data_IF_330819169582
#
_entry.id   IF_330819169582
#
_cell.length_a   1.000
_cell.length_b   1.000
_cell.length_c   1.000
_cell.angle_alpha   90.00
_cell.angle_beta   90.00
_cell.angle_gamma   90.00
#
_symmetry.space_group_name_H-M   'P 1'
#
loop_
_entity.id
_entity.type
_entity.pdbx_description
1 polymer ?
#
# COMPACT_ATOMS: atom_id res chain seq x y z
N UNK A 1 2.26 1.75 20.66
CA UNK A 1 2.08 1.23 18.96
C UNK A 1 2.69 -0.20 19.04
N UNK A 2 3.53 -0.08 19.77
CA UNK A 2 3.81 -2.32 20.13
C UNK A 2 2.92 -2.89 21.09
N UNK A 3 1.97 -2.30 21.62
CA UNK A 3 1.22 -3.02 22.71
C UNK A 3 0.33 -3.92 21.82
N UNK A 4 0.37 -4.92 22.12
CA UNK A 4 0.17 -6.72 21.77
C UNK A 4 -1.40 -6.11 21.88
N UNK A 5 -2.62 -5.83 22.70
CA UNK A 5 -4.01 -5.26 22.98
C UNK A 5 -4.45 -4.64 21.64
N UNK A 6 -3.37 -3.72 21.22
CA UNK A 6 -4.01 -2.68 20.29
C UNK A 6 -3.66 -3.57 18.84
N UNK A 7 -2.38 -4.15 18.48
CA UNK A 7 -2.18 -5.09 17.62
C UNK A 7 -3.26 -5.67 17.25
N UNK A 8 -3.68 -7.11 18.13
CA UNK A 8 -4.78 -7.86 17.77
C UNK A 8 -6.13 -7.32 17.70
N UNK A 9 -6.26 -5.49 18.53
CA UNK A 9 -7.60 -5.20 17.75
C UNK A 9 -7.39 -4.23 16.36
N UNK A 10 -6.43 -4.34 15.88
CA UNK A 10 -5.89 -3.33 14.42
C UNK A 10 -5.79 -4.49 13.47
N UNK A 11 -5.30 -5.20 13.44
CA UNK A 11 -4.70 -6.30 12.58
C UNK A 11 -5.60 -7.79 12.26
N UNK A 12 -5.80 -8.17 11.10
CA UNK A 12 -6.73 -9.67 11.12
C UNK A 12 -5.74 -10.67 10.41
N UNK A 13 -4.33 -10.79 10.61
CA UNK A 13 -3.64 -11.72 9.85
C UNK A 13 -3.89 -12.77 9.33
N UNK A 14 -3.88 -13.41 7.89
CA UNK A 14 -3.97 -14.07 7.39
C UNK A 14 -2.94 -15.14 7.08
N UNK A 15 -2.57 -16.30 7.87
CA UNK A 15 -1.27 -17.12 7.25
C UNK A 15 -1.61 -18.06 6.00
N UNK A 16 -0.39 -18.24 5.55
CA UNK A 16 -0.62 -18.92 3.93
C UNK A 16 0.48 -19.80 4.46
N UNK A 17 1.11 -21.07 3.54
CA UNK A 17 1.96 -21.72 3.16
C UNK A 17 2.98 -20.87 2.65
N UNK A 18 3.72 -21.07 2.13
CA UNK A 18 5.05 -20.81 1.10
C UNK A 18 4.85 -20.99 0.00
N UNK A 19 3.93 -20.35 -1.30
CA UNK A 19 3.17 -21.29 -2.56
C UNK A 19 4.65 -21.38 -3.05
N UNK A 20 4.73 -22.36 -3.64
CA UNK A 20 5.95 -22.84 -4.81
C UNK A 20 5.67 -21.93 -6.31
N UNK A 21 6.46 -21.24 -7.12
CA UNK A 21 6.28 -20.74 -8.20
C UNK A 21 5.33 -21.50 -9.21
N UNK A 22 4.20 -20.53 -9.45
CA UNK A 22 3.00 -21.57 -9.87
C UNK A 22 3.20 -21.13 -11.63
N UNK A 23 3.81 -20.11 -11.73
CA UNK A 23 3.71 -20.01 -13.44
C UNK A 23 5.01 -18.92 -13.80
N UNK A 24 5.38 -18.97 -14.73
CA UNK A 24 6.41 -17.99 -15.15
C UNK A 24 5.98 -16.09 -15.03
N UNK A 25 4.67 -16.08 -15.25
CA UNK A 25 4.38 -14.82 -14.56
C UNK A 25 4.18 -14.84 -13.74
N UNK A 26 3.91 -15.56 -12.14
CA UNK A 26 3.51 -15.67 -11.26
C UNK A 26 4.71 -15.74 -10.03
N UNK A 27 5.08 -15.34 -9.54
CA UNK A 27 6.58 -15.22 -8.90
C UNK A 27 6.58 -14.95 -7.70
N UNK A 28 6.89 -16.44 -6.25
CA UNK A 28 7.20 -15.98 -5.02
C UNK A 28 8.66 -14.87 -4.58
N UNK A 29 8.24 -13.57 -3.84
CA UNK A 29 8.92 -12.51 -3.71
C UNK A 29 9.31 -13.46 -1.73
N UNK A 30 10.35 -13.08 -1.72
CA UNK A 30 11.27 -13.34 -0.36
C UNK A 30 12.29 -12.11 -0.08
N UNK A 31 11.68 -11.40 0.85
CA UNK A 31 12.48 -10.44 1.47
C UNK A 31 13.34 -10.60 3.01
N UNK A 32 14.67 -10.59 2.62
CA UNK A 32 15.33 -10.38 4.12
C UNK A 32 15.36 -9.15 4.68
N UNK A 33 14.55 -8.27 5.46
CA UNK A 33 14.20 -7.44 5.69
C UNK A 33 15.33 -6.70 6.76
N UNK A 34 15.92 -7.73 7.87
CA UNK A 34 16.62 -7.36 8.90
C UNK A 34 16.87 -9.06 9.17
N UNK A 35 17.95 -9.42 10.00
CA UNK A 35 18.64 -10.81 10.72
C UNK A 35 17.59 -11.79 10.54
N UNK A 36 16.63 -11.74 11.37
CA UNK A 36 15.35 -12.73 11.58
C UNK A 36 14.13 -12.65 10.71
N UNK A 37 13.68 -11.30 9.86
CA UNK A 37 12.24 -10.76 9.57
C UNK A 37 12.62 -10.87 7.96
N UNK A 38 11.51 -12.06 7.73
CA UNK A 38 11.39 -12.41 6.06
C UNK A 38 9.70 -11.93 5.80
N UNK A 39 9.83 -11.03 4.66
CA UNK A 39 8.11 -10.41 4.37
C UNK A 39 8.32 -11.31 3.21
N UNK A 40 7.00 -11.66 2.89
CA UNK A 40 6.46 -12.50 1.65
C UNK A 40 5.75 -11.64 0.75
N UNK A 41 5.84 -12.37 -0.11
CA UNK A 41 4.93 -11.07 -1.46
C UNK A 41 4.74 -12.33 -2.72
N UNK A 42 3.90 -11.21 -3.80
CA UNK A 42 3.78 -12.02 -4.78
C UNK A 42 4.31 -11.31 -6.10
N UNK A 43 4.89 -11.58 -6.85
CA UNK A 43 5.28 -10.61 -8.55
C UNK A 43 4.36 -11.42 -9.44
N UNK A 44 3.81 -10.51 -10.05
CA UNK A 44 2.90 -11.02 -11.56
C UNK A 44 3.65 -10.20 -12.20
N UNK A 45 4.01 -11.03 -12.95
CA UNK A 45 4.81 -10.46 -14.18
C UNK A 45 4.11 -10.15 -15.29
N UNK A 46 4.03 -8.99 -16.15
CA UNK A 46 3.76 -8.55 -17.62
C UNK A 46 4.92 -8.89 -18.34
N UNK A 47 5.73 -7.67 -18.65
CA UNK A 47 7.00 -7.76 -19.00
C UNK A 47 8.07 -6.77 -18.21
N UNK A 48 9.41 -7.88 -18.11
CA UNK A 48 10.22 -7.25 -17.55
C UNK A 48 10.77 -5.40 -17.44
N UNK A 49 10.19 -5.19 -19.18
CA UNK A 49 10.66 -3.79 -19.43
C UNK A 49 9.48 -2.69 -19.03
N UNK A 50 8.19 -3.16 -18.51
CA UNK A 50 7.11 -2.44 -18.00
C UNK A 50 7.42 -1.71 -16.53
N UNK A 51 6.82 -0.63 -16.09
CA UNK A 51 6.93 0.04 -14.48
C UNK A 51 6.71 -1.29 -13.45
N UNK A 52 7.08 -1.14 -12.68
CA UNK A 52 6.45 -2.04 -11.64
C UNK A 52 5.40 -1.49 -10.57
N UNK A 53 4.43 -1.75 -10.27
CA UNK A 53 3.50 -1.35 -8.80
C UNK A 53 4.33 -2.22 -7.85
N UNK A 54 4.51 -1.42 -6.77
CA UNK A 54 5.22 -2.18 -5.42
C UNK A 54 3.77 -1.52 -4.58
N UNK A 55 2.81 -2.92 -4.33
CA UNK A 55 1.44 -2.39 -3.60
C UNK A 55 2.06 -3.03 -1.57
N UNK A 56 1.06 -2.09 -1.44
CA UNK A 56 0.95 -2.61 -0.04
C UNK A 56 -0.53 -2.85 0.43
N UNK A 57 -1.15 -4.02 0.77
CA UNK A 57 -2.46 -4.35 0.71
C UNK A 57 -3.42 -4.13 2.13
N UNK A 58 -4.41 -4.50 1.87
CA UNK A 58 -5.32 -3.86 2.98
C UNK A 58 -5.16 -4.93 3.90
N UNK A 59 -5.86 -4.31 5.35
CA UNK A 59 -6.22 -5.04 6.51
C UNK A 59 -7.42 -6.62 6.20
N UNK A 60 -7.02 -7.35 6.49
CA UNK A 60 -7.34 -8.68 5.74
C UNK A 60 -6.84 -9.51 4.91
N UNK A 61 -6.58 -9.29 3.99
CA UNK A 61 -5.85 -9.57 2.46
C UNK A 61 -4.36 -9.91 3.01
N UNK A 62 -4.15 -10.74 1.67
CA UNK A 62 -3.03 -10.97 1.66
C UNK A 62 -2.44 -11.24 -0.45
N UNK A 63 -0.77 -11.22 -0.20
CA UNK A 63 -0.51 -11.28 -1.59
C UNK A 63 -1.11 -11.99 -2.86
N UNK A 64 -1.26 -13.42 -2.66
CA UNK A 64 -2.04 -14.49 -2.95
C UNK A 64 -3.28 -14.06 -3.69
N UNK A 65 -4.59 -12.63 -2.74
CA UNK A 65 -5.58 -12.58 -3.22
C UNK A 65 -5.68 -11.91 -4.22
N UNK A 66 -4.54 -11.34 -4.86
CA UNK A 66 -4.57 -10.38 -6.20
C UNK A 66 -4.27 -11.09 -8.04
N UNK A 67 -3.88 -12.46 -7.35
CA UNK A 67 -4.56 -13.16 -8.22
C UNK A 67 -5.74 -13.07 -9.13
N UNK A 68 -6.90 -12.61 -8.61
CA UNK A 68 -8.08 -12.31 -9.17
C UNK A 68 -8.24 -11.17 -9.47
N UNK A 69 -6.94 -10.35 -9.53
CA UNK A 69 -7.27 -8.91 -10.40
C UNK A 69 -5.73 -8.50 -11.01
N UNK A 70 -4.88 -9.04 -11.46
CA UNK A 70 -3.68 -9.11 -11.59
C UNK A 70 -3.61 -9.25 -13.30
N UNK A 71 -4.50 -9.18 -13.80
CA UNK A 71 -4.86 -9.11 -15.07
C UNK A 71 -5.30 -7.63 -16.06
N UNK A 72 -6.15 -7.08 -14.97
CA UNK A 72 -6.49 -5.83 -14.90
C UNK A 72 -5.01 -4.97 -14.59
N UNK A 73 -4.17 -4.95 -14.07
CA UNK A 73 -2.87 -4.32 -13.63
C UNK A 73 -2.26 -4.23 -14.93
N UNK A 74 -1.86 -5.36 -15.54
CA UNK A 74 -1.07 -5.85 -17.04
C UNK A 74 -2.30 -4.91 -18.25
N UNK A 75 -3.41 -4.54 -18.29
CA UNK A 75 -3.74 -4.07 -19.03
C UNK A 75 -3.48 -2.82 -19.42
N UNK A 76 -3.06 -1.71 -17.86
CA UNK A 76 -3.28 -0.62 -17.63
C UNK A 76 -1.09 -0.65 -18.00
N UNK A 77 -0.87 -1.79 -18.21
CA UNK A 77 0.92 -1.88 -18.68
C UNK A 77 2.24 -1.72 -17.18
N UNK A 78 1.73 -2.36 -16.86
CA UNK A 78 2.35 -2.50 -15.39
C UNK A 78 2.60 -3.86 -14.61
N UNK A 79 3.81 -4.25 -14.48
CA UNK A 79 3.89 -5.11 -12.96
C UNK A 79 2.94 -5.26 -12.23
N UNK A 80 2.62 -6.23 -11.19
CA UNK A 80 2.19 -6.00 -9.89
C UNK A 80 2.95 -6.39 -8.90
N UNK A 81 3.78 -6.28 -8.22
CA UNK A 81 4.37 -6.66 -7.00
C UNK A 81 3.79 -6.09 -5.49
N UNK A 82 2.90 -7.53 -5.06
CA UNK A 82 2.10 -7.11 -3.43
C UNK A 82 2.90 -7.81 -2.48
N UNK A 83 3.25 -6.94 -1.54
CA UNK A 83 3.96 -7.24 -0.43
C UNK A 83 2.95 -7.06 0.87
N UNK A 84 3.66 -8.42 1.49
CA UNK A 84 2.57 -9.08 2.80
C UNK A 84 3.33 -8.09 4.03
N UNK A 85 2.19 -7.77 4.89
CA UNK A 85 2.99 -7.62 6.10
C UNK A 85 3.83 -8.73 7.44
N UNK A 86 4.22 -8.63 8.04
CA UNK A 86 4.65 -9.18 9.04
C UNK A 86 3.48 -9.69 9.77
N UNK A 87 3.48 -11.24 10.11
CA UNK A 87 2.27 -12.57 10.50
C UNK A 87 1.47 -12.37 9.46
N UNK A 88 1.44 -11.79 7.83
CA UNK A 88 0.74 -12.09 6.72
C UNK A 88 0.73 -12.91 5.58
N UNK A 89 0.12 -13.10 4.90
CA UNK A 89 0.50 -14.53 3.64
C UNK A 89 1.45 -15.50 4.45
N UNK A 90 3.15 -15.60 4.30
CA UNK A 90 3.70 -16.69 4.38
C UNK A 90 5.29 -16.01 5.50
N UNK A 91 5.03 -14.52 5.72
CA UNK A 91 6.28 -13.55 6.28
C UNK A 91 6.13 -13.74 7.67
N UNK A 92 7.10 -14.14 8.48
CA UNK A 92 7.63 -14.18 9.49
C UNK A 92 6.87 -13.40 10.80
N UNK A 93 7.27 -13.23 11.50
CA UNK A 93 6.91 -12.54 12.98
C UNK A 93 5.52 -12.43 13.14
N UNK A 94 4.86 -11.41 14.26
CA UNK A 94 3.61 -10.40 14.10
C UNK A 94 3.54 -9.19 13.67
N UNK A 95 2.52 -8.98 13.36
CA UNK A 95 1.98 -7.32 12.70
C UNK A 95 2.26 -6.45 14.04
N UNK A 96 2.69 -5.24 13.57
CA UNK A 96 2.34 -4.15 14.95
C UNK A 96 2.45 -3.05 13.69
N UNK A 97 1.82 -1.75 14.19
CA UNK A 97 1.39 -0.50 13.62
C UNK A 97 2.85 0.23 13.47
N UNK A 98 4.02 -0.12 14.25
CA UNK A 98 5.49 0.05 14.22
C UNK A 98 6.16 -0.56 13.36
N UNK A 99 6.06 -2.18 13.30
CA UNK A 99 6.79 -2.86 12.47
C UNK A 99 6.28 -2.39 11.04
N UNK A 100 4.86 -1.73 10.76
CA UNK A 100 4.50 -1.33 9.55
C UNK A 100 5.54 -0.08 9.26
N UNK A 101 5.95 0.95 9.91
CA UNK A 101 6.22 1.76 9.80
C UNK A 101 7.66 1.33 9.50
N UNK A 102 8.48 0.89 10.33
CA UNK A 102 9.53 -0.11 10.48
C UNK A 102 10.48 -0.32 8.82
N UNK A 103 9.39 -1.38 8.46
CA UNK A 103 9.22 -2.45 7.62
C UNK A 103 9.72 -1.97 6.22
N UNK A 104 8.93 -0.75 6.21
CA UNK A 104 8.61 0.00 5.01
C UNK A 104 9.93 0.31 4.45
N UNK A 105 10.89 0.98 4.60
CA UNK A 105 11.95 1.18 3.74
C UNK A 105 12.67 0.15 3.05
N UNK A 106 13.16 -0.90 4.78
CA UNK A 106 14.04 -2.09 4.26
C UNK A 106 13.26 -2.94 3.06
N UNK A 107 11.66 -3.25 3.79
CA UNK A 107 11.37 -3.86 2.21
C UNK A 107 11.09 -3.20 0.49
N UNK A 108 10.80 -1.91 0.95
CA UNK A 108 11.68 -0.71 -0.83
C UNK A 108 12.72 -1.46 -1.27
N UNK A 109 13.73 -0.99 -0.03
CA UNK A 109 15.42 -1.79 -0.47
C UNK A 109 15.46 -3.06 -1.07
N UNK A 110 14.85 -4.03 -0.15
CA UNK A 110 14.89 -4.89 -0.67
C UNK A 110 14.64 -5.60 -1.74
N UNK A 111 13.43 -4.67 -2.17
CA UNK A 111 12.68 -4.87 -3.45
C UNK A 111 13.64 -4.30 -5.02
N UNK A 112 14.19 -3.00 -4.40
CA UNK A 112 14.90 -3.22 -5.52
C UNK A 112 16.37 -3.91 -5.90
N UNK A 113 16.58 -4.31 -5.01
CA UNK A 113 17.87 -5.76 -5.00
C UNK A 113 17.23 -6.86 -6.10
N UNK A 114 15.75 -7.31 -5.34
CA UNK A 114 15.66 -8.18 -6.50
C UNK A 114 14.90 -7.94 -7.56
N UNK A 115 14.26 -6.38 -7.69
CA UNK A 115 14.26 -6.00 -8.94
C UNK A 115 15.19 -6.36 -10.15
N UNK A 116 16.37 -6.02 -9.37
CA UNK A 116 17.55 -6.14 -9.90
C UNK A 116 17.75 -6.93 -10.70
N UNK A 117 18.49 -8.18 -9.54
CA UNK A 117 18.39 -9.84 -9.83
C UNK A 117 17.33 -10.37 -11.10
N UNK A 118 16.27 -10.09 -11.25
CA UNK A 118 15.83 -10.22 -12.21
C UNK A 118 15.31 -9.59 -13.26
N UNK A 119 15.97 -8.48 -13.52
CA UNK A 119 16.05 -7.47 -14.68
C UNK A 119 14.87 -6.81 -14.88
N UNK A 120 13.95 -6.44 -14.05
CA UNK A 120 12.91 -5.73 -13.95
C UNK A 120 13.44 -4.39 -14.55
N UNK A 121 12.45 -3.59 -15.01
CA UNK A 121 12.96 -1.66 -15.45
C UNK A 121 12.65 -0.82 -13.69
N UNK A 122 13.36 0.17 -14.10
CA UNK A 122 13.45 0.69 -13.10
C UNK A 122 11.99 1.89 -12.79
N UNK A 123 11.49 1.65 -13.08
CA UNK A 123 10.43 2.55 -13.30
C UNK A 123 9.04 1.51 -12.23
N UNK A 124 9.07 2.83 -11.26
CA UNK A 124 8.50 1.84 -10.02
C UNK A 124 7.17 3.00 -9.35
N UNK A 125 6.44 2.20 -9.06
CA UNK A 125 4.76 2.99 -8.61
C UNK A 125 4.44 2.72 -7.38
N UNK A 126 4.56 2.93 -6.02
CA UNK A 126 4.55 2.50 -4.18
C UNK A 126 3.01 3.13 -4.63
N UNK A 127 1.96 1.66 -3.99
CA UNK A 127 1.03 1.71 -3.90
C UNK A 127 0.05 1.51 -2.94
N UNK A 128 -0.56 1.88 -2.00
CA UNK A 128 -0.82 2.00 -0.30
C UNK A 128 -2.40 1.62 -0.12
N UNK A 129 -3.23 0.52 0.09
CA UNK A 129 -4.23 0.47 -0.11
C UNK A 129 -4.61 0.17 1.48
N UNK A 130 -5.96 1.15 1.77
CA UNK A 130 -6.71 1.00 3.04
C UNK A 130 -5.43 1.38 4.02
N UNK A 131 -5.49 0.02 5.00
CA UNK A 131 -3.66 -0.04 5.82
C UNK A 131 -2.49 0.00 5.79
N UNK A 132 -2.03 -0.69 4.09
CA UNK A 132 -1.19 -0.62 3.37
C UNK A 132 -0.75 1.40 2.61
N UNK A 133 -1.52 1.83 3.05
CA UNK A 133 -0.94 2.98 3.05
C UNK A 133 -0.37 4.01 3.96
N UNK A 134 -0.06 2.97 5.20
CA UNK A 134 1.26 3.57 5.86
C UNK A 134 2.70 3.41 5.36
N UNK A 135 2.87 2.13 4.75
CA UNK A 135 3.40 2.12 4.21
C UNK A 135 3.91 2.48 3.18
N UNK A 136 3.10 3.12 2.30
CA UNK A 136 3.03 4.12 1.31
C UNK A 136 3.53 5.09 1.46
N UNK A 137 3.05 6.05 2.30
CA UNK A 137 3.16 7.11 3.45
C UNK A 137 4.58 7.04 3.28
N UNK A 138 4.74 6.19 4.42
CA UNK A 138 6.71 6.05 5.14
C UNK A 138 7.80 6.40 3.97
N UNK A 139 7.78 5.43 2.98
CA UNK A 139 8.35 5.59 1.52
C UNK A 139 8.40 6.74 0.91
N UNK A 140 6.92 7.10 0.64
CA UNK A 140 6.96 8.51 -0.05
C UNK A 140 7.60 9.07 0.65
N UNK A 141 7.56 9.59 1.84
CA UNK A 141 7.91 10.54 2.55
C UNK A 141 9.67 11.21 2.63
N UNK A 142 10.30 9.65 2.73
CA UNK A 142 11.76 9.83 2.21
C UNK A 142 12.23 9.91 0.58
N UNK A 143 11.01 10.12 -0.57
CA UNK A 143 11.26 10.81 -1.93
C UNK A 143 12.10 10.24 -2.72
N UNK A 144 11.98 8.55 -2.24
CA UNK A 144 13.05 8.09 -3.15
C UNK A 144 13.29 7.64 -4.59
N UNK A 145 14.70 7.69 -5.20
CA UNK A 145 14.61 8.33 -6.55
C UNK A 145 14.60 8.18 -7.82
N UNK A 146 14.35 6.36 -7.54
CA UNK A 146 13.26 5.15 -8.76
C UNK A 146 11.81 5.43 -8.35
N UNK A 147 10.95 5.92 -7.77
CA UNK A 147 10.11 6.20 -7.53
C UNK A 147 9.26 7.43 -8.23
N UNK A 148 8.52 6.84 -9.58
CA UNK A 148 7.83 7.37 -10.73
C UNK A 148 6.30 8.49 -10.37
N UNK A 149 5.98 7.73 -9.20
CA UNK A 149 4.51 8.40 -8.59
C UNK A 149 4.01 7.40 -7.51
N UNK A 150 3.24 7.77 -6.70
CA UNK A 150 2.47 7.24 -5.57
C UNK A 150 1.20 7.17 -5.84
N UNK A 151 0.88 6.34 -5.26
CA UNK A 151 -1.09 5.28 -5.33
C UNK A 151 -1.50 5.39 -4.08
N UNK A 152 -2.40 6.08 -3.51
CA UNK A 152 -3.02 6.04 -2.41
C UNK A 152 -4.91 5.60 -2.63
N UNK A 153 -5.20 3.94 -2.10
CA UNK A 153 -6.39 3.74 -2.20
C UNK A 153 -7.09 3.59 -1.15
N UNK A 154 -8.28 4.10 -1.17
CA UNK A 154 -9.33 4.28 0.21
C UNK A 154 -8.56 3.91 1.05
N UNK A 155 -7.93 4.83 1.70
CA UNK A 155 -6.47 5.26 2.33
C UNK A 155 -6.98 6.27 3.49
N UNK A 156 -6.71 6.32 4.53
CA UNK A 156 -6.66 7.10 5.96
C UNK A 156 -5.86 8.19 5.52
N UNK A 157 -5.96 9.35 6.56
CA UNK A 157 -5.27 10.31 6.78
C UNK A 157 -4.68 10.20 8.35
N UNK A 158 -5.90 10.37 9.35
CA UNK A 158 -5.86 10.27 10.53
C UNK A 158 -5.52 9.26 11.16
N UNK A 159 -4.56 8.80 11.89
CA UNK A 159 -4.40 7.65 12.63
C UNK A 159 -5.25 7.25 14.04
N UNK A 160 -5.60 8.87 14.47
CA UNK A 160 -6.32 9.39 15.44
C UNK A 160 -7.97 8.74 14.82
N UNK A 161 -8.50 9.38 14.18
CA UNK A 161 -9.47 9.14 13.58
C UNK A 161 -10.07 7.23 13.38
N UNK A 162 -8.58 6.88 12.71
CA UNK A 162 -9.11 5.51 12.54
C UNK A 162 -9.23 4.56 13.72
N UNK A 163 -8.14 4.76 14.96
CA UNK A 163 -8.50 4.31 16.33
C UNK A 163 -9.57 4.63 16.80
N UNK A 164 -10.62 5.65 16.84
CA UNK A 164 -11.19 5.85 17.31
C UNK A 164 -12.70 5.18 16.69
N UNK A 165 -13.09 5.46 15.46
CA UNK A 165 -14.29 5.16 14.64
C UNK A 165 -13.88 3.59 14.03
N UNK A 166 -13.14 3.46 14.11
CA UNK A 166 -12.51 2.02 12.96
C UNK A 166 -12.78 0.98 14.05
N UNK A 167 -11.28 0.94 14.82
CA UNK A 167 -10.84 0.04 16.31
C UNK A 167 -11.46 0.35 17.24
N UNK A 168 -12.07 1.30 17.71
CA UNK A 168 -12.54 2.02 18.91
C UNK A 168 -12.33 1.77 20.22
N UNK A 169 -10.94 2.17 19.95
CA UNK A 169 -9.76 1.98 21.19
C UNK A 169 -9.63 3.56 21.58
N UNK A 170 -9.76 3.28 22.52
CA UNK A 170 -9.84 4.23 23.78
C UNK A 170 -8.53 4.39 24.89
N UNK A 171 -7.91 5.39 24.87
CA UNK A 171 -7.25 5.46 26.21
C UNK A 171 -5.91 6.68 26.34
N UNK A 172 -5.62 7.12 27.60
CA UNK A 172 -4.79 8.09 27.77
C UNK A 172 -4.19 8.43 26.88
N UNK A 173 -3.29 7.62 26.02
CA UNK A 173 -2.60 7.54 24.97
C UNK A 173 -3.06 7.65 23.85
N UNK A 174 -4.23 7.72 22.97
CA UNK A 174 -4.71 7.72 22.18
C UNK A 174 -5.88 9.06 21.77
N UNK A 175 -4.54 10.05 21.87
CA UNK A 175 -4.78 11.77 21.54
C UNK A 175 -4.16 11.96 20.00
N UNK A 176 -4.85 13.23 19.38
CA UNK A 176 -4.36 13.72 17.97
C UNK A 176 -3.10 14.14 18.29
N UNK A 177 -2.64 14.35 19.32
CA UNK A 177 -1.39 14.66 19.32
C UNK A 177 -0.21 13.28 19.51
N UNK A 178 -0.17 12.43 20.56
CA UNK A 178 0.40 11.41 20.43
C UNK A 178 0.66 10.73 19.23
N UNK A 179 -0.61 10.36 18.11
CA UNK A 179 -0.53 9.74 17.38
C UNK A 179 -0.53 10.42 16.09
N UNK A 180 -0.49 11.83 16.03
CA UNK A 180 0.60 12.73 14.92
C UNK A 180 1.61 12.68 14.33
N UNK A 181 2.67 11.59 14.84
CA UNK A 181 3.78 11.39 14.22
C UNK A 181 3.62 9.79 13.42
N UNK A 182 2.97 8.59 14.04
CA UNK A 182 2.38 7.99 12.98
C UNK A 182 1.29 7.92 12.26
N UNK A 183 0.46 9.34 11.98
CA UNK A 183 -0.65 9.73 10.71
C UNK A 183 -0.48 9.63 9.41
N UNK A 184 -0.75 9.04 8.30
CA UNK A 184 -0.21 9.20 6.67
C UNK A 184 -0.52 11.06 6.73
N UNK A 185 -1.67 11.64 7.35
CA UNK A 185 -1.25 12.95 6.75
C UNK A 185 -0.40 14.06 7.15
N UNK A 186 0.24 13.48 8.15
CA UNK A 186 1.95 14.00 8.87
C UNK A 186 2.64 13.74 8.04
N UNK A 187 2.88 12.48 7.53
CA UNK A 187 4.18 11.38 6.72
C UNK A 187 3.94 12.50 5.15
N UNK A 188 2.43 12.40 4.39
CA UNK A 188 2.20 12.84 2.96
C UNK A 188 2.95 14.56 2.60
N UNK A 189 3.47 15.25 3.48
CA UNK A 189 3.51 16.35 3.21
C UNK A 189 4.44 16.24 2.88
N UNK A 190 5.49 15.73 3.22
CA UNK A 190 6.83 15.24 2.90
C UNK A 190 6.88 14.60 1.11
N UNK A 191 6.27 13.89 0.95
CA UNK A 191 6.08 13.48 -0.64
C UNK A 191 6.01 14.52 -1.62
N UNK A 192 7.15 14.67 -2.60
CA UNK A 192 7.06 15.67 -3.37
C UNK A 192 7.20 14.46 -4.90
N UNK A 193 6.69 13.73 -4.86
CA UNK A 193 6.17 13.00 -6.30
C UNK A 193 4.81 13.20 -6.50
N UNK A 194 4.36 12.64 -8.16
CA UNK A 194 3.17 13.22 -8.58
C UNK A 194 2.55 11.74 -7.48
N UNK A 195 0.93 12.19 -7.09
CA UNK A 195 0.42 11.60 -6.36
C UNK A 195 -1.07 11.08 -6.75
N UNK A 196 -1.67 10.11 -6.64
CA UNK A 196 -3.10 9.82 -7.21
C UNK A 196 -3.60 9.49 -5.61
N UNK A 197 -4.80 9.83 -5.45
CA UNK A 197 -5.76 9.74 -4.87
C UNK A 197 -6.99 9.00 -4.74
N UNK A 198 -7.41 7.75 -4.80
CA UNK A 198 -8.78 7.31 -5.40
C UNK A 198 -9.00 6.67 -4.37
N UNK A 199 -10.62 6.60 -4.24
CA UNK A 199 -11.60 6.66 -3.14
C UNK A 199 -13.11 6.14 -3.93
N UNK A 200 -13.89 5.39 -3.30
CA UNK A 200 -15.48 4.90 -3.25
C UNK A 200 -16.01 5.98 -2.85
N UNK A 201 -17.07 6.65 -3.19
CA UNK A 201 -18.11 7.64 -2.51
C UNK A 201 -19.08 6.80 -1.54
N UNK A 202 -19.15 5.34 -1.75
CA UNK A 202 -19.87 4.50 -0.51
C UNK A 202 -18.96 3.81 0.36
N UNK A 203 -17.57 4.79 0.28
CA UNK A 203 -16.96 3.46 1.55
C UNK A 203 -17.13 3.77 2.83
N UNK A 204 -18.11 2.93 3.50
CA UNK A 204 -18.36 2.82 5.07
C UNK A 204 -17.49 2.22 5.88
N UNK A 205 -16.35 2.10 5.44
CA UNK A 205 -15.03 1.76 6.46
C UNK A 205 -14.51 2.57 6.56
N UNK A 206 -13.56 3.26 5.22
CA UNK A 206 -12.53 4.45 5.32
C UNK A 206 -13.63 5.74 4.65
N UNK A 207 -14.05 6.72 5.28
CA UNK A 207 -14.80 7.57 4.57
C UNK A 207 -14.20 8.26 3.52
N UNK A 208 -14.77 8.45 2.39
CA UNK A 208 -13.80 9.10 1.94
C UNK A 208 -13.01 10.85 1.99
N UNK A 209 -14.09 11.38 2.50
CA UNK A 209 -13.31 12.74 3.40
C UNK A 209 -12.08 12.42 3.79
N UNK A 210 -11.60 11.06 4.74
CA UNK A 210 -10.38 10.68 5.31
C UNK A 210 -9.00 10.45 3.59
N UNK A 211 -9.97 10.14 2.49
CA UNK A 211 -8.90 10.14 1.13
C UNK A 211 -8.66 11.68 1.19
N UNK A 212 -9.57 12.28 0.95
CA UNK A 212 -9.61 13.92 1.07
C UNK A 212 -8.76 14.66 2.04
N UNK A 213 -8.94 14.47 2.84
CA UNK A 213 -7.65 15.21 4.25
C UNK A 213 -6.84 14.70 3.43
N UNK A 214 -6.27 13.43 3.52
CA UNK A 214 -4.73 12.95 2.74
C UNK A 214 -4.25 13.97 1.79
N UNK A 215 -5.30 13.81 0.76
CA UNK A 215 -4.92 14.74 -0.78
C UNK A 215 -4.67 16.19 -0.32
N UNK A 216 -5.43 16.91 0.63
CA UNK A 216 -5.16 18.15 1.11
C UNK A 216 -4.16 18.44 1.67
N UNK A 217 -3.36 16.93 2.57
CA UNK A 217 -2.39 17.41 3.51
C UNK A 217 -0.98 17.35 2.47
N UNK A 218 -0.98 16.78 1.37
CA UNK A 218 -0.05 16.36 -0.53
C UNK A 218 0.23 17.96 -0.41
N UNK A 219 1.53 18.20 -0.68
CA UNK A 219 2.32 19.44 -1.19
C UNK A 219 1.14 20.23 -1.75
N UNK A 220 1.24 21.51 -2.25
CA UNK A 220 0.49 21.98 -3.44
C UNK A 220 1.43 21.94 -4.63
N UNK A 221 2.06 21.58 -4.82
CA UNK A 221 3.56 22.67 -5.99
C UNK A 221 3.68 20.88 -6.60
N UNK A 222 2.67 19.64 -6.06
CA UNK A 222 3.05 18.50 -7.01
C UNK A 222 2.06 18.17 -8.04
N UNK A 223 2.77 17.42 -8.95
CA UNK A 223 1.15 16.65 -9.50
C UNK A 223 0.35 15.66 -8.99
N UNK A 224 -1.04 15.88 -8.56
CA UNK A 224 -1.81 15.63 -7.35
C UNK A 224 -3.02 15.49 -8.48
N UNK A 225 -4.02 13.91 -8.25
CA UNK A 225 -5.19 14.12 -8.01
C UNK A 225 -5.97 13.48 -7.44
N UNK A 226 -7.18 13.41 -7.19
CA UNK A 226 -8.25 12.89 -6.66
C UNK A 226 -9.52 12.35 -7.08
N UNK A 227 -9.70 11.39 -7.10
CA UNK A 227 -10.30 10.27 -7.87
C UNK A 227 -11.41 10.03 -7.50
N UNK A 228 -12.98 9.84 -7.26
CA UNK A 228 -14.03 9.64 -6.12
C UNK A 228 -14.78 8.67 -7.29
N UNK A 229 -14.26 7.14 -7.21
CA UNK A 229 -16.09 6.40 -7.72
C UNK A 229 -16.60 6.07 -7.63
N UNK A 230 -17.94 6.65 -7.58
CA UNK A 230 -19.24 7.16 -7.07
C UNK A 230 -19.49 5.74 -7.40
N UNK A 231 -20.35 5.20 -6.29
CA UNK A 231 -20.98 4.05 -5.65
C UNK A 231 -20.24 2.74 -5.09
N UNK A 232 -19.00 3.54 -5.35
CA UNK A 232 -17.65 2.29 -4.89
C UNK A 232 -17.76 2.60 -3.50
N UNK A 233 -17.69 0.78 -2.94
CA UNK A 233 -17.29 1.16 -1.15
C UNK A 233 -16.01 0.35 -0.85
N UNK A 234 -15.50 -0.01 0.07
CA UNK A 234 -13.87 -0.42 1.05
C UNK A 234 -13.73 -1.67 -0.13
N UNK A 235 -14.48 -2.53 -0.05
CA UNK A 235 -14.12 -4.18 -0.71
C UNK A 235 -14.72 -4.23 -1.87
N UNK A 236 -15.10 -3.05 -3.04
CA UNK A 236 -16.13 -3.44 -4.20
C UNK A 236 -15.46 -2.79 -5.16
N UNK A 237 -14.34 -1.88 -4.93
CA UNK A 237 -13.71 -0.71 -5.50
C UNK A 237 -13.89 -0.68 -6.79
N UNK A 238 -12.40 -2.20 -7.06
CA UNK A 238 -12.62 -2.94 -7.98
C UNK A 238 -13.70 -3.87 -9.40
N UNK A 239 -14.27 -3.66 -8.88
CA UNK A 239 -15.59 -4.07 -9.20
C UNK A 239 -16.14 -3.06 -10.21
N UNK A 240 -15.41 -1.66 -10.20
CA UNK A 240 -15.69 -0.77 -10.76
C UNK A 240 -14.48 -0.33 -11.96
N UNK A 241 -14.52 -1.31 -12.60
CA UNK A 241 -13.51 -1.87 -13.60
C UNK A 241 -13.43 -0.48 -14.38
N UNK A 242 -13.97 -0.14 -15.26
CA UNK A 242 -13.84 1.05 -16.40
C UNK A 242 -13.00 2.37 -15.31
N UNK A 243 -13.74 2.83 -14.45
CA UNK A 243 -13.11 4.10 -13.76
C UNK A 243 -12.01 3.50 -13.26
N UNK A 244 -11.90 2.84 -12.22
CA UNK A 244 -10.69 2.83 -11.66
C UNK A 244 -9.66 2.46 -12.31
N UNK A 245 -9.55 1.15 -12.98
CA UNK A 245 -8.58 0.98 -14.17
C UNK A 245 -8.00 1.59 -15.14
N UNK A 246 -9.33 2.85 -15.94
CA UNK A 246 -8.60 3.95 -16.19
C UNK A 246 -8.13 5.17 -16.05
N UNK A 247 -8.20 4.95 -14.53
CA UNK A 247 -7.80 6.59 -13.38
C UNK A 247 -6.20 5.83 -13.60
N UNK A 248 -6.08 4.42 -12.99
CA UNK A 248 -4.41 4.14 -12.74
C UNK A 248 -3.76 4.33 -14.28
N UNK A 249 -4.42 3.56 -14.77
CA UNK A 249 -3.93 3.79 -16.41
C UNK A 249 -3.25 4.87 -16.83
N UNK A 250 -3.81 5.86 -16.63
CA UNK A 250 -3.91 7.42 -17.01
C UNK A 250 -2.60 7.97 -16.19
N UNK A 251 -2.83 8.03 -14.85
CA UNK A 251 -1.78 7.97 -14.18
C UNK A 251 -0.32 7.14 -14.56
N UNK A 252 -0.24 5.96 -14.82
CA UNK A 252 0.89 5.98 -14.74
C UNK A 252 1.63 6.16 -16.45
N UNK A 253 0.40 6.23 -17.30
CA UNK A 253 1.27 7.08 -18.59
C UNK A 253 2.18 8.49 -18.55
N UNK A 254 1.25 9.16 -17.96
CA UNK A 254 1.84 10.33 -17.56
C UNK A 254 3.29 10.36 -17.07
N UNK A 255 3.40 9.18 -16.08
CA UNK A 255 4.25 9.50 -14.46
C UNK A 255 5.55 8.10 -15.19
N UNK A 256 5.60 7.62 -16.14
CA UNK A 256 6.28 6.30 -16.40
C UNK A 256 7.67 6.87 -16.71
#
# INVERSE_FOLDING_TARGET
>A
MEDENISQAVFFPRKVDEPEDVDDNIKVIRLNIHDDVIIGGILYLNDKNLPTILMFHGNGEIALDYQYFYQQYFECGVNLAVMDFRGYGFSSHKPTYKALLDDSLPVYEEFLNYRKDIGLSESIFIKGRSLGSVCAAEIGSHNPPLVNGMIFESSFASLYNMMKRLFRIRGPDITPETLKPYSNDTRVKQIHKPTLVIHGTNDWIIPNSEGKLLYNSLPGDIDKEFILIEGAGHNNIFSFTDEYFQSLKNFIEKHK
#
